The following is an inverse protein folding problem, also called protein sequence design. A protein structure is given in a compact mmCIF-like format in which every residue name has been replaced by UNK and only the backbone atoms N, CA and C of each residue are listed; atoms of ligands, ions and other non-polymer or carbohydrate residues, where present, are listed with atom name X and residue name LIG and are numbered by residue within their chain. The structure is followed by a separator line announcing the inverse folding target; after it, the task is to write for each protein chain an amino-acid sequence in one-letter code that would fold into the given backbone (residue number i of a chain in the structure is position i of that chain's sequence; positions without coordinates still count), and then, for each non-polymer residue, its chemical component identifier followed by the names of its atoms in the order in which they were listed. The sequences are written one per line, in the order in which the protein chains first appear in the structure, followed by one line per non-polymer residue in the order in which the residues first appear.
data_IF_701249891279
#
_entry.id   IF_701249891279
#
_cell.length_a   1.000
_cell.length_b   1.000
_cell.length_c   1.000
_cell.angle_alpha   90.00
_cell.angle_beta   90.00
_cell.angle_gamma   90.00
#
_symmetry.space_group_name_H-M   'P 1'
#
loop_
_entity.id
_entity.type
_entity.pdbx_description
1 polymer ?
#
# COMPACT_ATOMS: atom_id res chain seq x y z
N UNK A 1 4.26 2.57 -28.21
CA UNK A 1 3.61 2.07 -27.21
C UNK A 1 4.28 1.89 -26.14
N UNK A 2 3.44 3.22 -25.40
CA UNK A 2 3.80 3.37 -23.35
C UNK A 2 3.69 2.41 -23.16
N UNK A 3 4.80 0.97 -22.73
CA UNK A 3 4.39 -0.07 -21.50
C UNK A 3 4.07 0.89 -20.21
N UNK A 4 2.66 0.41 -19.48
CA UNK A 4 2.81 1.19 -17.85
C UNK A 4 4.42 0.54 -17.21
N UNK A 5 4.65 2.25 -16.92
CA UNK A 5 6.20 1.74 -15.92
C UNK A 5 5.22 1.53 -14.65
N UNK A 6 5.11 -0.14 -14.18
CA UNK A 6 4.90 -0.18 -12.85
C UNK A 6 6.01 0.10 -12.14
N UNK A 7 6.39 0.94 -11.46
CA UNK A 7 7.37 1.26 -10.57
C UNK A 7 8.18 0.45 -9.67
N UNK A 8 9.24 -0.55 -9.47
CA UNK A 8 10.12 -1.06 -8.87
C UNK A 8 9.80 -1.09 -7.28
N UNK A 9 9.27 -2.46 -6.73
CA UNK A 9 9.61 -2.24 -5.22
C UNK A 9 10.93 -1.69 -4.45
N UNK A 10 10.61 -0.88 -3.45
CA UNK A 10 11.08 -0.04 -3.10
C UNK A 10 11.69 -0.43 -1.57
N UNK A 11 12.46 0.10 -0.15
CA UNK A 11 12.12 -0.26 0.93
C UNK A 11 11.15 0.45 1.69
N UNK A 12 10.77 -0.27 2.52
CA UNK A 12 9.60 0.83 3.51
C UNK A 12 10.03 1.30 4.26
N UNK A 13 11.23 1.66 4.36
CA UNK A 13 11.50 3.15 5.32
C UNK A 13 10.94 3.99 4.73
N UNK A 14 11.29 4.18 3.17
CA UNK A 14 11.46 5.31 2.50
C UNK A 14 9.78 5.30 2.05
N UNK A 15 9.26 4.61 2.21
CA UNK A 15 8.00 5.01 2.03
C UNK A 15 7.19 6.17 2.18
N UNK A 16 5.86 6.50 1.76
CA UNK A 16 5.36 8.08 1.73
C UNK A 16 4.50 8.11 3.08
N UNK A 17 5.13 8.23 3.88
CA UNK A 17 3.73 8.47 5.11
C UNK A 17 2.69 10.09 5.45
N UNK A 18 2.40 10.17 3.52
CA UNK A 18 1.60 11.38 3.72
C UNK A 18 0.12 11.21 3.36
N UNK A 19 -0.25 9.56 3.15
CA UNK A 19 -1.54 9.17 3.31
C UNK A 19 -1.83 8.52 2.58
N UNK A 20 -1.01 9.22 0.77
CA UNK A 20 -1.08 8.19 -0.56
C UNK A 20 -1.67 6.62 -0.47
N UNK A 21 -2.18 6.55 -1.00
CA UNK A 21 -2.54 4.92 -1.35
C UNK A 21 -1.05 4.54 -1.93
N UNK A 22 -0.52 3.24 -1.69
CA UNK A 22 1.01 2.27 -1.66
C UNK A 22 0.46 1.42 -2.49
N UNK A 23 0.97 0.47 -3.05
CA UNK A 23 1.67 -1.27 -3.07
C UNK A 23 2.44 -1.96 -1.93
N UNK A 24 2.04 -2.42 -0.76
CA UNK A 24 3.07 -3.14 0.28
C UNK A 24 3.15 -4.58 -0.28
N UNK A 25 4.24 -5.29 -0.21
CA UNK A 25 4.31 -6.47 0.10
C UNK A 25 4.09 -6.90 1.78
N UNK A 26 3.22 -7.65 1.91
CA UNK A 26 2.99 -8.09 3.07
C UNK A 26 4.05 -9.37 3.31
N UNK A 27 4.75 -9.51 4.15
CA UNK A 27 5.41 -10.82 4.88
C UNK A 27 4.62 -11.61 4.97
N UNK A 28 4.45 -13.35 4.75
CA UNK A 28 4.17 -13.92 5.61
C UNK A 28 4.12 -13.97 6.65
N UNK A 29 2.68 -14.31 7.61
CA UNK A 29 2.85 -14.22 9.15
C UNK A 29 1.98 -15.53 9.42
N UNK A 30 1.32 -15.61 10.86
CA UNK A 30 0.63 -15.99 11.49
C UNK A 30 -0.75 -15.70 11.08
N UNK A 31 -0.73 -14.50 10.49
CA UNK A 31 -2.25 -13.97 9.46
C UNK A 31 -2.24 -14.87 8.39
N UNK A 32 -1.37 -15.17 7.31
CA UNK A 32 -1.32 -16.20 6.13
C UNK A 32 -0.42 -15.98 5.29
N UNK A 33 -0.17 -16.67 4.15
CA UNK A 33 0.97 -16.60 3.52
C UNK A 33 1.52 -14.71 2.89
N UNK A 34 2.41 -15.08 2.19
CA UNK A 34 2.66 -13.65 1.70
C UNK A 34 2.03 -12.71 0.56
N UNK A 35 1.30 -11.54 0.29
CA UNK A 35 0.55 -11.36 -0.21
C UNK A 35 0.84 -9.53 -0.51
N UNK A 36 0.24 -9.30 -1.70
CA UNK A 36 0.55 -7.74 -2.08
C UNK A 36 -0.80 -6.80 -1.91
N UNK A 37 -0.71 -6.05 -0.95
CA UNK A 37 -1.82 -5.33 -0.74
C UNK A 37 -1.54 -3.48 -1.00
N UNK A 38 -2.97 -2.79 -0.99
CA UNK A 38 -3.11 -1.62 -0.90
C UNK A 38 -3.36 -0.88 0.29
N UNK A 39 -2.03 0.02 0.48
CA UNK A 39 -2.04 0.24 2.11
C UNK A 39 -1.90 2.19 2.07
N UNK A 40 -2.26 2.59 3.46
CA UNK A 40 -1.91 4.15 3.70
C UNK A 40 -0.95 4.13 5.10
N UNK A 41 -0.75 5.38 4.95
CA UNK A 41 -0.35 5.86 6.40
C UNK A 41 -1.45 6.51 6.88
N UNK A 42 -2.13 6.30 8.24
CA UNK A 42 -3.05 7.37 8.81
C UNK A 42 -3.23 6.88 10.36
N UNK A 43 -3.89 7.67 10.64
CA UNK A 43 -3.61 7.16 12.08
C UNK A 43 -5.53 6.98 12.37
N UNK A 44 -5.74 5.90 12.94
CA UNK A 44 -7.39 4.81 13.25
C UNK A 44 -7.77 5.71 14.57
N UNK A 45 -8.78 5.78 14.71
CA UNK A 45 -9.75 6.61 15.69
C UNK A 45 -9.14 6.26 16.86
N UNK A 46 -8.89 4.43 16.73
CA UNK A 46 -8.87 4.31 18.44
C UNK A 46 -6.79 3.73 18.34
N UNK A 47 -6.76 4.75 17.63
CA UNK A 47 -5.11 4.50 17.90
C UNK A 47 -4.25 5.75 18.49
N UNK A 48 -3.33 5.59 19.28
CA UNK A 48 -2.73 7.03 19.50
C UNK A 48 -1.61 7.90 18.67
N UNK A 49 -1.24 6.63 17.68
CA UNK A 49 -0.29 6.98 16.98
C UNK A 49 -0.75 6.68 14.98
N UNK A 50 -0.11 7.26 14.23
CA UNK A 50 -0.30 6.51 13.35
C UNK A 50 0.76 5.31 12.45
N UNK A 51 0.06 4.41 11.56
CA UNK A 51 -0.07 3.21 10.82
C UNK A 51 0.16 3.50 9.75
N UNK A 52 0.65 2.03 9.27
CA UNK A 52 0.21 1.59 7.77
C UNK A 52 -1.36 1.05 8.30
N UNK A 53 -2.26 1.06 7.71
CA UNK A 53 -3.84 0.14 7.14
C UNK A 53 -3.76 0.08 5.46
N UNK A 54 -4.65 -1.16 5.85
CA UNK A 54 -5.09 -1.42 4.36
C UNK A 54 -5.95 -0.38 4.13
N UNK A 55 -6.07 -0.26 2.77
CA UNK A 55 -6.83 0.82 2.26
C UNK A 55 -8.63 0.48 2.03
N UNK A 56 -8.52 -0.69 2.02
CA UNK A 56 -9.40 -1.48 1.67
C UNK A 56 -10.46 -1.71 3.01
N UNK A 57 -10.10 -1.37 4.14
CA UNK A 57 -10.51 -1.82 5.67
C UNK A 57 -11.61 -1.15 5.59
N UNK A 58 -12.67 -1.26 6.40
CA UNK A 58 -14.45 -0.88 6.97
C UNK A 58 -13.14 0.39 7.96
N UNK A 59 -14.28 1.23 8.18
CA UNK A 59 -14.02 1.70 9.44
C UNK A 59 -14.45 1.55 10.66
N UNK A 60 -14.94 0.15 10.65
CA UNK A 60 -15.41 -0.33 12.19
C UNK A 60 -14.40 -1.59 11.97
N UNK A 61 -13.44 -1.82 10.92
CA UNK A 61 -12.82 -2.89 10.71
C UNK A 61 -11.21 -2.60 10.44
N UNK A 62 -10.57 -1.94 11.07
CA UNK A 62 -9.39 -1.37 10.37
C UNK A 62 -8.23 -2.34 10.68
N UNK A 63 -7.88 -2.90 9.81
CA UNK A 63 -6.52 -3.61 9.50
C UNK A 63 -5.24 -2.72 9.60
N UNK A 64 -4.59 -2.98 10.24
CA UNK A 64 -3.57 -2.63 10.37
C UNK A 64 -2.33 -3.10 10.33
N UNK A 65 -1.16 -2.70 9.72
CA UNK A 65 0.25 -3.34 9.45
C UNK A 65 1.20 -2.84 10.23
N UNK A 66 2.24 -3.85 11.29
CA UNK A 66 3.50 -3.33 11.53
C UNK A 66 4.74 -3.14 10.78
N UNK A 67 5.34 -2.03 10.51
CA UNK A 67 6.30 -1.84 9.68
C UNK A 67 7.06 -2.92 9.17
N UNK A 68 7.28 -3.75 10.35
CA UNK A 68 8.42 -4.84 10.48
C UNK A 68 7.62 -6.21 9.56
N UNK A 69 6.17 -6.00 9.59
CA UNK A 69 5.53 -6.16 8.16
C UNK A 69 5.83 -6.37 6.48
N UNK A 70 5.93 -5.35 6.57
CA UNK A 70 6.48 -4.89 5.17
C UNK A 70 7.58 -5.04 4.67
N UNK A 71 7.17 -5.51 3.59
CA UNK A 71 9.01 -6.07 2.94
C UNK A 71 9.63 -5.20 1.92
N UNK A 72 8.13 -4.79 1.16
CA UNK A 72 8.43 -3.57 0.18
C UNK A 72 7.05 -2.51 -0.12
N UNK A 73 7.52 -1.27 -0.90
CA UNK A 73 6.33 -0.63 -1.52
C UNK A 73 6.45 -0.03 -2.87
N UNK A 74 5.16 -0.10 -3.43
CA UNK A 74 5.64 0.51 -5.24
C UNK A 74 4.32 1.67 -4.72
N UNK A 75 4.73 2.97 -5.68
CA UNK A 75 3.46 3.71 -5.93
C UNK A 75 2.60 2.81 -6.64
N UNK A 76 0.94 3.49 -6.86
CA UNK A 76 -0.17 2.59 -7.34
C UNK A 76 0.24 2.56 -9.15
N UNK A 77 -0.28 1.77 -9.66
CA UNK A 77 0.02 2.25 -11.33
C UNK A 77 -1.17 3.07 -11.58
N UNK A 78 -0.13 4.65 -12.35
CA UNK A 78 -0.94 5.39 -13.15
C UNK A 78 -1.70 4.90 -14.12
N UNK A 79 -3.34 5.46 -14.16
CA UNK A 79 -4.33 5.13 -15.10
C UNK A 79 -3.57 5.40 -16.51
N UNK A 80 -3.51 4.30 -17.49
CA UNK A 80 -3.34 4.26 -18.79
C UNK A 80 -3.43 5.24 -19.52
N UNK A 81 -2.66 6.40 -20.47
CA UNK A 81 -3.34 7.29 -21.00
C UNK A 81 -4.43 6.76 -21.99
N UNK A 82 -5.33 7.45 -21.57
CA UNK A 82 -6.48 6.97 -22.71
C UNK A 82 -6.83 7.09 -24.00
N UNK A 83 -6.78 5.53 -24.71
CA UNK A 83 -6.29 5.47 -26.38
C UNK A 83 -7.49 6.41 -27.09
N UNK A 84 -6.88 7.18 -27.97
CA UNK A 84 -8.37 8.28 -28.61
C UNK A 84 -9.07 7.33 -29.03
N UNK A 85 -10.27 6.75 -29.46
CA UNK A 85 -11.02 6.23 -30.55
C UNK A 85 -10.23 6.56 -31.99
N UNK A 86 -9.65 6.50 -32.72
CA UNK A 86 -9.55 6.39 -34.30
C UNK A 86 -10.98 6.38 -35.44
#
# INVERSE_FOLDING_TARGET
MNEPHYGRWQDMAIAPKDGARVLVEVRASEQGPAEVDVARWAKPDRSAEACWIAADSDPGCVIAYAEAELLGWMPLPAPLPKLRPT
#
